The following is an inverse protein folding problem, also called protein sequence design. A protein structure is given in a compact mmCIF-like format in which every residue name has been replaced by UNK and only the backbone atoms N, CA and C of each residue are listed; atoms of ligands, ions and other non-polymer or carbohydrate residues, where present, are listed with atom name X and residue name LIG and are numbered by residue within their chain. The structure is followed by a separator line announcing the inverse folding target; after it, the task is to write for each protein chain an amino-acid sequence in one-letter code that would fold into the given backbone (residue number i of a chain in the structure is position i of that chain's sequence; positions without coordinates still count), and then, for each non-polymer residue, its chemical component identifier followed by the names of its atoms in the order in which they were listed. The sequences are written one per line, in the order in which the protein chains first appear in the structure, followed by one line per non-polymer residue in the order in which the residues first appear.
data_IF_568548189430
#
_entry.id   IF_568548189430
#
_cell.length_a   1.000
_cell.length_b   1.000
_cell.length_c   1.000
_cell.angle_alpha   90.00
_cell.angle_beta   90.00
_cell.angle_gamma   90.00
#
_symmetry.space_group_name_H-M   'P 1'
#
loop_
_entity.id
_entity.type
_entity.pdbx_description
1 polymer ?
#
# COMPACT_ATOMS: atom_id res chain seq x y z
N UNK A 1 -17.55 -42.16 -16.58
CA UNK A 1 -18.15 -41.31 -16.02
C UNK A 1 -16.48 -39.69 -15.37
N UNK A 2 -16.53 -38.62 -16.36
CA UNK A 2 -15.58 -38.00 -15.94
C UNK A 2 -15.73 -37.13 -15.03
N UNK A 3 -15.03 -36.91 -13.60
CA UNK A 3 -15.44 -36.02 -12.94
C UNK A 3 -14.61 -34.77 -13.25
N UNK A 4 -15.16 -33.65 -14.32
CA UNK A 4 -14.35 -32.35 -14.36
C UNK A 4 -14.40 -31.93 -13.14
N UNK A 5 -12.80 -31.72 -13.16
CA UNK A 5 -12.13 -30.54 -11.91
C UNK A 5 -12.57 -29.20 -12.50
N UNK A 6 -13.78 -28.68 -12.05
CA UNK A 6 -13.97 -27.15 -12.30
C UNK A 6 -12.46 -26.33 -11.70
N UNK A 7 -11.84 -26.36 -12.63
CA UNK A 7 -10.64 -24.83 -12.49
C UNK A 7 -11.37 -23.83 -11.30
N UNK A 8 -10.87 -23.97 -10.45
CA UNK A 8 -11.46 -22.16 -10.20
C UNK A 8 -10.86 -21.09 -10.63
N UNK A 9 -11.57 -20.49 -11.48
CA UNK A 9 -11.33 -19.32 -11.95
C UNK A 9 -11.01 -18.60 -10.83
N UNK A 10 -9.42 -18.38 -10.48
CA UNK A 10 -9.07 -17.36 -9.07
C UNK A 10 -9.33 -15.82 -9.96
N UNK A 11 -10.28 -15.06 -9.47
CA UNK A 11 -11.04 -13.81 -9.74
C UNK A 11 -9.40 -13.00 -9.78
N UNK A 12 -8.64 -12.68 -10.91
CA UNK A 12 -7.33 -11.81 -11.08
C UNK A 12 -7.78 -10.40 -10.18
N UNK A 13 -6.95 -9.74 -9.29
CA UNK A 13 -7.77 -8.65 -8.75
C UNK A 13 -6.80 -7.32 -9.99
N UNK A 14 -7.65 -6.50 -10.56
CA UNK A 14 -7.29 -5.42 -11.40
C UNK A 14 -5.84 -4.83 -11.09
N UNK A 15 -5.05 -4.22 -11.85
CA UNK A 15 -4.14 -3.83 -11.35
C UNK A 15 -4.27 -2.97 -10.90
N UNK A 16 -4.72 -1.64 -10.71
CA UNK A 16 -4.57 -0.58 -9.55
C UNK A 16 -4.64 -1.33 -8.09
N UNK A 17 -5.21 -2.63 -7.98
CA UNK A 17 -5.45 -2.93 -7.11
C UNK A 17 -4.06 -3.00 -6.00
N UNK A 18 -2.26 -3.21 -6.84
CA UNK A 18 -1.49 -3.23 -6.67
C UNK A 18 -0.75 -1.80 -6.20
N UNK A 19 -1.27 -1.07 -6.53
CA UNK A 19 -0.88 0.85 -6.02
C UNK A 19 -1.35 0.81 -4.75
N UNK A 20 -1.05 2.25 -3.64
CA UNK A 20 -0.66 2.43 -2.53
C UNK A 20 -2.37 2.18 -2.23
N UNK A 21 -2.99 1.71 -0.67
CA UNK A 21 -4.02 1.66 -0.50
C UNK A 21 -4.17 3.31 0.37
N UNK A 22 -5.15 4.48 0.20
CA UNK A 22 -4.38 5.87 0.19
C UNK A 22 -5.65 5.81 1.33
N UNK A 23 -6.74 5.44 1.50
CA UNK A 23 -7.78 5.08 2.85
C UNK A 23 -7.38 4.21 3.96
N UNK A 24 -6.34 3.41 3.61
CA UNK A 24 -5.72 2.74 4.85
C UNK A 24 -4.97 3.72 6.51
N UNK A 25 -5.99 3.03 7.39
CA UNK A 25 -5.42 3.45 8.81
C UNK A 25 -4.04 3.91 9.08
N UNK A 26 -3.42 2.49 8.49
CA UNK A 26 -1.95 2.41 8.37
C UNK A 26 -0.68 3.44 7.36
N UNK A 27 -1.49 4.22 6.78
CA UNK A 27 -1.06 5.67 6.09
C UNK A 27 -1.81 6.60 6.54
N UNK A 28 -2.81 6.98 7.49
CA UNK A 28 -2.74 8.32 8.57
C UNK A 28 -3.92 8.39 7.39
N UNK A 29 -5.06 7.04 6.96
CA UNK A 29 -6.58 7.65 6.69
C UNK A 29 -7.43 7.55 7.74
N UNK A 30 -8.68 8.22 7.84
CA UNK A 30 -9.12 8.24 8.74
C UNK A 30 -10.85 8.61 8.69
N UNK A 31 -11.18 7.66 9.24
CA UNK A 31 -12.91 8.06 9.51
C UNK A 31 -13.15 9.38 10.25
N UNK A 32 -13.73 10.45 9.43
CA UNK A 32 -14.06 11.46 10.11
C UNK A 32 -15.80 11.89 10.36
N UNK A 33 -16.56 11.21 10.40
CA UNK A 33 -18.10 11.21 10.06
C UNK A 33 -18.79 9.63 9.92
N UNK A 34 -19.73 9.25 10.35
CA UNK A 34 -20.45 8.20 10.05
C UNK A 34 -21.55 8.45 10.63
N UNK A 35 -22.96 7.83 9.59
CA UNK A 35 -24.32 8.54 10.17
C UNK A 35 -24.52 7.19 11.24
N UNK A 36 -24.27 5.77 11.03
CA UNK A 36 -24.34 4.93 12.39
C UNK A 36 -23.44 4.16 12.42
N UNK A 37 -22.71 3.53 13.60
CA UNK A 37 -21.69 2.82 13.80
C UNK A 37 -22.70 1.80 14.76
N UNK A 38 -23.84 1.25 14.66
CA UNK A 38 -24.31 0.70 15.72
C UNK A 38 -23.92 -1.03 15.75
N UNK A 39 -23.65 -1.60 14.98
CA UNK A 39 -22.92 -2.94 15.57
C UNK A 39 -21.45 -3.49 14.59
N UNK A 40 -21.12 -2.25 13.82
CA UNK A 40 -19.41 -2.47 13.97
C UNK A 40 -19.47 -1.15 13.44
N UNK A 41 -18.33 -0.35 13.51
CA UNK A 41 -17.50 1.02 13.81
C UNK A 41 -17.05 1.41 12.27
N UNK A 42 -17.10 2.01 11.50
CA UNK A 42 -16.88 2.76 10.66
C UNK A 42 -15.14 3.03 10.29
N UNK A 43 -14.78 2.91 11.40
CA UNK A 43 -13.08 2.58 11.27
C UNK A 43 -12.45 1.28 10.78
N UNK A 44 -13.19 0.36 11.00
CA UNK A 44 -12.81 -0.78 11.01
C UNK A 44 -12.99 -1.02 9.16
N UNK A 45 -13.75 -0.35 8.51
CA UNK A 45 -13.23 -0.40 7.09
C UNK A 45 -11.73 -0.04 6.11
N UNK A 46 -10.90 0.57 6.77
CA UNK A 46 -9.63 1.11 6.85
C UNK A 46 -8.60 0.47 7.33
N UNK A 47 -9.02 -0.92 7.86
CA UNK A 47 -7.73 -1.83 8.33
C UNK A 47 -7.26 -3.10 6.87
N UNK A 48 -6.08 -2.95 7.06
CA UNK A 48 -5.37 -3.99 5.99
C UNK A 48 -5.38 -5.24 5.64
N UNK A 49 -5.60 -5.71 7.11
CA UNK A 49 -6.23 -6.87 7.18
C UNK A 49 -7.03 -7.26 6.70
N UNK A 50 -7.40 -8.95 6.06
CA UNK A 50 -8.77 -9.34 5.92
C UNK A 50 -9.86 -9.59 6.63
N UNK A 51 -10.99 -9.41 6.37
CA UNK A 51 -12.03 -9.69 7.81
C UNK A 51 -12.17 -10.83 8.13
N UNK A 52 -12.19 -10.77 9.61
CA UNK A 52 -12.56 -12.03 10.26
C UNK A 52 -13.68 -12.38 10.37
N UNK A 53 -14.72 -13.84 10.40
CA UNK A 53 -15.41 -14.39 11.01
C UNK A 53 -15.77 -14.84 12.19
N UNK A 54 -16.48 -14.55 13.43
CA UNK A 54 -16.26 -15.09 14.49
C UNK A 54 -17.36 -15.48 14.75
N UNK A 55 -17.90 -17.17 14.40
CA UNK A 55 -19.24 -17.28 15.07
C UNK A 55 -20.13 -16.95 16.17
N UNK A 56 -19.01 -17.05 17.30
CA UNK A 56 -19.81 -17.18 18.67
C UNK A 56 -19.36 -15.73 19.33
N UNK A 57 -18.58 -14.72 18.40
CA UNK A 57 -18.60 -13.50 19.13
C UNK A 57 -19.67 -12.43 18.94
N UNK A 58 -20.61 -12.06 19.85
CA UNK A 58 -21.58 -10.95 20.17
C UNK A 58 -20.80 -9.59 21.45
N UNK A 59 -21.13 -8.89 20.34
CA UNK A 59 -21.43 -7.40 21.61
C UNK A 59 -22.59 -6.78 22.33
N UNK A 60 -22.74 -6.14 23.08
CA UNK A 60 -23.87 -5.66 23.61
C UNK A 60 -25.22 -5.32 22.60
N UNK A 61 -24.53 -4.77 21.53
CA UNK A 61 -25.11 -4.53 20.48
C UNK A 61 -25.55 -5.38 19.24
N UNK A 62 -25.37 -6.27 19.18
CA UNK A 62 -25.84 -7.89 18.26
C UNK A 62 -24.14 -8.78 18.54
N UNK A 63 -24.47 -9.22 16.64
CA UNK A 63 -23.54 -9.97 16.29
C UNK A 63 -22.12 -9.20 16.19
N UNK A 64 -20.85 -9.60 16.88
CA UNK A 64 -19.59 -8.97 16.19
C UNK A 64 -19.28 -8.98 14.72
N UNK A 65 -19.21 -7.76 14.61
CA UNK A 65 -18.54 -7.70 12.86
C UNK A 65 -17.30 -7.09 12.71
N UNK A 66 -16.68 -8.01 11.99
CA UNK A 66 -15.09 -7.06 11.26
C UNK A 66 -15.42 -6.59 10.08
N UNK A 67 -16.16 -5.34 10.40
CA UNK A 67 -16.39 -4.10 9.49
C UNK A 67 -17.33 -3.33 9.83
N UNK A 68 -18.14 -2.36 9.01
CA UNK A 68 -18.88 -0.94 9.30
C UNK A 68 -19.83 -1.64 9.35
N UNK A 69 -21.07 -1.79 10.43
CA UNK A 69 -22.53 -2.56 9.88
C UNK A 69 -23.07 -0.96 10.32
N UNK A 70 -24.41 -0.97 9.99
CA UNK A 70 -25.14 0.08 10.44
C UNK A 70 -26.43 -0.42 11.08
N UNK A 71 -27.52 0.14 11.69
CA UNK A 71 -28.47 -0.39 11.91
C UNK A 71 -29.44 -0.35 10.85
N UNK A 72 -31.03 -1.47 10.78
CA UNK A 72 -31.64 -1.27 10.10
C UNK A 72 -32.52 -0.53 9.60
N UNK A 73 -32.65 0.43 8.72
CA UNK A 73 -33.07 1.74 8.14
C UNK A 73 -34.77 1.27 8.02
N UNK A 74 -35.25 2.23 9.12
CA UNK A 74 -37.05 2.39 8.55
C UNK A 74 -37.38 3.57 8.66
N UNK A 75 -37.06 4.57 8.25
CA UNK A 75 -37.14 6.01 8.22
C UNK A 75 -36.31 6.50 6.40
N UNK A 76 -37.20 7.34 6.07
CA UNK A 76 -36.29 7.73 4.56
C UNK A 76 -34.90 8.09 4.75
N UNK A 77 -33.83 8.15 3.35
CA UNK A 77 -32.55 8.27 3.49
C UNK A 77 -31.84 7.16 3.30
N UNK A 78 -30.11 7.46 3.98
CA UNK A 78 -28.95 6.06 3.62
C UNK A 78 -28.21 6.51 4.80
N UNK A 79 -27.32 5.15 5.08
CA UNK A 79 -26.15 5.48 5.47
C UNK A 79 -24.81 5.86 4.80
N UNK A 80 -24.10 7.44 5.87
CA UNK A 80 -22.63 7.34 4.82
C UNK A 80 -21.63 7.70 5.93
N UNK A 81 -20.06 7.04 5.43
CA UNK A 81 -19.22 8.15 6.07
C UNK A 81 -18.43 8.79 5.25
N UNK A 82 -17.50 9.88 5.59
CA UNK A 82 -16.60 10.98 5.25
C UNK A 82 -15.20 10.20 5.53
N UNK A 83 -14.46 9.75 5.06
CA UNK A 83 -13.30 9.36 5.03
C UNK A 83 -12.08 10.12 4.56
N UNK A 84 -11.15 10.84 5.61
CA UNK A 84 -10.00 11.55 5.07
C UNK A 84 -8.40 9.99 4.70
N UNK A 85 -8.36 10.46 3.28
CA UNK A 85 -7.45 10.19 2.95
C UNK A 85 -6.09 10.44 3.12
N UNK A 86 -4.80 8.68 3.58
CA UNK A 86 -3.91 9.29 4.11
C UNK A 86 -3.13 10.41 3.40
N UNK A 87 -1.89 10.94 4.06
CA UNK A 87 -1.07 12.06 3.56
C UNK A 87 -1.34 13.02 2.62
N UNK A 88 -1.94 13.47 3.75
CA UNK A 88 -2.67 15.31 3.47
C UNK A 88 -1.64 16.16 3.62
N UNK A 89 -1.25 17.24 2.48
CA UNK A 89 -0.41 18.45 3.03
C UNK A 89 -1.15 19.46 3.95
N UNK A 90 -2.19 19.31 3.59
CA UNK A 90 -3.44 20.51 4.11
C UNK A 90 -4.59 20.12 4.77
N UNK A 91 -5.30 19.86 5.78
CA UNK A 91 -6.40 19.71 5.76
C UNK A 91 -7.25 20.79 6.99
N UNK A 92 -8.08 21.33 6.76
CA UNK A 92 -8.96 21.58 8.49
C UNK A 92 -9.07 20.70 9.11
N UNK A 93 -8.42 20.81 10.62
CA UNK A 93 -8.72 19.98 11.87
C UNK A 93 -10.04 20.01 11.88
N UNK A 94 -11.00 18.91 11.33
CA UNK A 94 -12.32 18.10 11.68
C UNK A 94 -11.63 17.35 12.86
N UNK A 95 -12.78 17.15 14.11
CA UNK A 95 -12.38 16.05 15.03
C UNK A 95 -13.01 15.18 14.43
N UNK A 96 -12.03 14.12 14.85
CA UNK A 96 -12.22 12.92 14.73
C UNK A 96 -13.58 12.40 15.61
N UNK A 97 -14.60 11.65 15.07
CA UNK A 97 -15.93 11.38 15.83
C UNK A 97 -15.12 9.94 16.88
N UNK A 98 -14.04 9.42 16.68
CA UNK A 98 -13.45 8.21 17.85
C UNK A 98 -14.39 7.04 17.27
N UNK A 99 -14.02 5.82 18.17
CA UNK A 99 -14.54 4.66 17.73
C UNK A 99 -15.70 4.41 19.09
N UNK A 100 -17.20 4.55 18.41
CA UNK A 100 -18.34 4.53 19.00
C UNK A 100 -19.66 3.82 18.72
N UNK A 101 -19.04 2.32 19.19
CA UNK A 101 -19.60 1.45 18.90
C UNK A 101 -21.35 1.16 19.37
N UNK A 102 -22.92 1.04 18.68
CA UNK A 102 -23.92 1.37 19.19
C UNK A 102 -24.58 2.55 19.25
N UNK A 103 -23.48 3.54 18.42
CA UNK A 103 -24.11 5.08 18.15
C UNK A 103 -24.76 5.70 16.54
N UNK A 104 -25.63 6.18 16.74
CA UNK A 104 -25.83 7.89 15.73
C UNK A 104 -24.92 8.65 15.49
N UNK A 105 -24.54 9.34 14.64
CA UNK A 105 -24.17 10.55 14.71
C UNK A 105 -25.48 11.31 15.72
N UNK A 106 -24.79 12.09 16.20
CA UNK A 106 -25.41 13.73 16.82
C UNK A 106 -25.90 14.82 16.05
N UNK A 107 -26.84 15.60 16.20
CA UNK A 107 -27.29 16.88 15.72
C UNK A 107 -25.75 17.64 15.46
N UNK A 108 -25.08 18.07 16.42
CA UNK A 108 -23.92 18.52 16.67
C UNK A 108 -22.87 18.28 15.52
N UNK A 109 -22.95 16.90 15.72
CA UNK A 109 -21.67 16.29 14.16
C UNK A 109 -22.38 16.09 12.91
N UNK A 110 -23.59 16.04 12.70
CA UNK A 110 -24.20 16.48 11.47
C UNK A 110 -23.98 18.14 11.00
N UNK A 111 -24.25 18.74 12.04
CA UNK A 111 -24.19 20.45 11.37
C UNK A 111 -22.56 20.34 11.26
N UNK A 112 -21.30 20.21 12.09
CA UNK A 112 -20.22 20.30 11.77
C UNK A 112 -19.72 19.79 10.48
N UNK A 113 -19.95 17.96 10.27
CA UNK A 113 -20.23 17.67 8.68
C UNK A 113 -20.75 18.29 7.63
N UNK A 114 -21.66 19.03 7.81
CA UNK A 114 -22.66 19.93 6.48
C UNK A 114 -21.63 20.93 5.88
N UNK A 115 -20.89 21.33 7.01
CA UNK A 115 -19.58 22.35 6.29
C UNK A 115 -18.45 22.20 5.10
N UNK A 116 -18.43 20.60 5.18
CA UNK A 116 -18.08 19.74 3.97
C UNK A 116 -18.67 20.00 2.95
N UNK A 117 -19.86 20.56 2.65
CA UNK A 117 -20.97 20.56 1.69
C UNK A 117 -20.76 19.12 0.39
N UNK A 118 -20.58 18.33 1.26
CA UNK A 118 -20.31 16.45 0.76
C UNK A 118 -21.66 15.81 -0.14
N UNK A 119 -22.61 16.73 0.05
CA UNK A 119 -23.47 16.48 -0.55
C UNK A 119 -23.53 16.86 -2.72
N UNK A 120 -22.80 18.17 -2.73
CA UNK A 120 -22.10 18.24 -3.48
C UNK A 120 -21.02 17.87 -4.22
N UNK A 121 -20.28 17.26 -3.64
CA UNK A 121 -18.94 16.24 -4.33
C UNK A 121 -19.43 15.42 -5.45
N UNK A 122 -18.07 15.78 -6.06
CA UNK A 122 -18.22 14.51 -7.76
C UNK A 122 -18.11 12.81 -7.42
N UNK A 123 -19.37 12.77 -8.22
CA UNK A 123 -19.56 11.38 -8.06
C UNK A 123 -18.54 10.45 -9.08
N UNK A 124 -17.29 10.12 -7.96
CA UNK A 124 -16.62 8.94 -8.46
C UNK A 124 -16.64 7.73 -8.94
N UNK A 125 -17.53 7.01 -8.41
CA UNK A 125 -18.59 5.72 -8.72
C UNK A 125 -19.79 6.14 -8.74
N UNK A 126 -20.54 5.70 -9.28
CA UNK A 126 -22.57 5.73 -9.31
C UNK A 126 -22.63 4.85 -8.57
N UNK A 127 -24.12 5.14 -8.45
CA UNK A 127 -24.98 4.01 -7.55
C UNK A 127 -25.08 2.44 -8.09
N UNK A 128 -24.32 2.16 -7.84
CA UNK A 128 -24.25 0.35 -8.19
C UNK A 128 -24.07 -0.84 -7.00
N UNK A 129 -25.28 -1.99 -7.64
CA UNK A 129 -25.76 -3.25 -6.70
C UNK A 129 -24.53 -3.90 -6.65
N UNK A 130 -24.45 -3.60 -5.32
CA UNK A 130 -23.18 -5.33 -4.64
C UNK A 130 -23.92 -6.61 -4.47
N UNK A 131 -22.46 -7.45 -4.72
CA UNK A 131 -22.98 -9.28 -4.35
C UNK A 131 -22.78 -9.34 -2.77
N UNK A 132 -23.36 -10.24 -2.22
CA UNK A 132 -23.17 -11.16 -1.05
C UNK A 132 -21.69 -11.22 -0.97
N UNK A 133 -21.07 -11.14 0.39
CA UNK A 133 -19.65 -11.16 1.41
C UNK A 133 -20.06 -12.84 1.03
N UNK A 134 -20.19 -13.75 -0.02
CA UNK A 134 -19.85 -15.05 -0.52
C UNK A 134 -18.11 -15.03 -0.93
N UNK A 135 -17.31 -15.83 -0.43
CA UNK A 135 -15.16 -16.10 -0.67
C UNK A 135 -15.81 -15.38 -2.06
N UNK A 136 -16.45 -15.87 -3.28
CA UNK A 136 -16.35 -16.02 -4.86
C UNK A 136 -16.91 -14.39 -4.77
N UNK A 137 -17.44 -13.91 -4.21
CA UNK A 137 -18.31 -12.38 -4.67
C UNK A 137 -17.92 -11.48 -3.59
N UNK A 138 -17.02 -11.54 -2.38
CA UNK A 138 -16.63 -10.83 -1.83
C UNK A 138 -15.81 -9.13 -1.92
N UNK A 139 -15.61 -9.43 -2.92
CA UNK A 139 -14.81 -8.13 -3.71
C UNK A 139 -15.15 -7.66 -4.85
N UNK A 140 -15.78 -6.48 -4.81
CA UNK A 140 -16.14 -5.65 -5.83
C UNK A 140 -15.31 -4.22 -6.12
N UNK A 141 -14.57 -4.63 -7.50
CA UNK A 141 -13.62 -3.69 -8.12
C UNK A 141 -14.09 -2.70 -8.90
N UNK A 142 -13.79 -0.93 -8.63
CA UNK A 142 -14.37 -0.10 -9.46
C UNK A 142 -13.27 0.99 -10.07
N UNK A 143 -13.12 1.26 -10.79
CA UNK A 143 -12.28 1.92 -12.09
C UNK A 143 -12.48 2.92 -11.63
N UNK A 144 -12.02 4.27 -11.13
CA UNK A 144 -12.30 5.81 -11.37
C UNK A 144 -11.50 6.06 -12.61
N UNK A 145 -12.46 7.49 -13.51
CA UNK A 145 -11.29 7.69 -14.24
C UNK A 145 -11.24 9.10 -13.88
N UNK A 146 -11.34 9.50 -12.78
CA UNK A 146 -11.17 11.02 -12.53
C UNK A 146 -9.81 11.17 -12.32
N UNK A 147 -8.87 11.80 -13.44
CA UNK A 147 -7.69 12.56 -13.13
C UNK A 147 -7.04 13.68 -11.78
N UNK A 148 -8.01 14.13 -11.03
CA UNK A 148 -8.28 14.62 -10.12
C UNK A 148 -7.49 14.68 -9.22
N UNK A 149 -6.75 15.36 -8.29
CA UNK A 149 -6.40 14.93 -6.36
C UNK A 149 -7.57 14.99 -5.72
N UNK A 150 -7.61 13.79 -5.36
CA UNK A 150 -8.59 13.84 -4.13
C UNK A 150 -8.28 13.78 -2.41
N UNK A 151 -8.31 14.52 -1.23
CA UNK A 151 -8.25 14.13 0.36
C UNK A 151 -9.25 13.75 0.66
N UNK A 152 -10.51 13.60 0.41
CA UNK A 152 -11.35 12.79 1.12
C UNK A 152 -12.58 12.08 0.10
N UNK A 153 -12.83 11.28 0.69
CA UNK A 153 -14.35 10.45 -0.19
C UNK A 153 -14.86 10.24 1.15
N UNK A 154 -16.42 10.05 0.20
CA UNK A 154 -17.47 9.97 0.96
C UNK A 154 -18.35 8.46 0.44
N UNK A 155 -18.41 7.67 1.29
CA UNK A 155 -18.74 6.35 0.87
C UNK A 155 -20.14 6.71 1.35
N UNK A 156 -21.55 6.20 -0.07
CA UNK A 156 -22.72 5.79 1.03
C UNK A 156 -22.91 4.49 0.44
N UNK A 157 -23.74 4.41 1.54
CA UNK A 157 -25.13 2.45 1.75
C UNK A 157 -26.30 2.85 1.76
N UNK A 158 -26.76 2.10 0.83
CA UNK A 158 -28.53 2.71 0.49
C UNK A 158 -28.74 1.28 0.29
N UNK A 159 -30.24 1.38 1.31
CA UNK A 159 -30.88 2.41 2.65
C UNK A 159 -29.69 2.01 3.92
N UNK A 160 -29.05 1.04 3.57
CA UNK A 160 -28.00 0.72 5.55
C UNK A 160 -27.64 -0.77 4.76
N UNK A 161 -26.55 -1.36 5.58
CA UNK A 161 -26.05 -2.61 5.61
C UNK A 161 -24.68 -2.69 6.34
N UNK A 162 -23.52 -2.91 5.78
CA UNK A 162 -22.29 -3.89 6.63
C UNK A 162 -21.90 -3.74 5.06
N UNK A 163 -20.84 -3.09 5.49
CA UNK A 163 -19.05 -3.22 4.15
C UNK A 163 -17.85 -3.82 5.20
N UNK A 164 -17.49 -4.51 5.06
CA UNK A 164 -16.10 -5.17 5.52
C UNK A 164 -14.49 -4.40 5.70
N UNK A 165 -14.51 -3.88 4.60
CA UNK A 165 -13.23 -2.70 4.05
C UNK A 165 -13.94 -2.01 2.76
N UNK A 166 -13.29 -0.99 2.98
CA UNK A 166 -13.51 -0.10 2.23
C UNK A 166 -11.04 0.18 1.46
N UNK A 167 -11.39 0.10 0.06
CA UNK A 167 -9.86 0.14 0.25
C UNK A 167 -10.07 1.67 -1.21
N UNK A 168 -9.18 2.43 -0.87
CA UNK A 168 -8.87 3.43 -2.38
C UNK A 168 -7.41 3.32 -2.68
N UNK A 169 -7.09 3.10 -4.04
CA UNK A 169 -5.98 2.76 -4.64
C UNK A 169 -5.37 3.66 -5.19
N UNK A 170 -3.98 4.24 -4.69
CA UNK A 170 -3.60 5.69 -5.94
C UNK A 170 -2.29 5.81 -6.04
N UNK A 171 -1.80 7.02 -6.07
CA UNK A 171 -0.39 7.54 -5.85
C UNK A 171 -0.82 8.72 -5.37
N UNK A 172 0.13 8.88 -4.20
CA UNK A 172 -0.08 10.00 -3.26
C UNK A 172 0.69 11.29 -4.33
N UNK A 173 0.28 12.58 -4.20
CA UNK A 173 0.55 13.78 -4.62
C UNK A 173 1.84 14.76 -4.03
N UNK A 174 2.53 14.84 -4.03
CA UNK A 174 3.22 15.83 -3.20
C UNK A 174 4.10 16.80 -3.74
N UNK A 175 3.45 18.49 -3.34
CA UNK A 175 3.97 19.35 -3.75
C UNK A 175 5.81 19.70 -4.06
N UNK A 176 6.15 19.07 -4.38
CA UNK A 176 7.39 19.26 -5.17
C UNK A 176 7.73 20.38 -5.23
N UNK A 177 7.43 21.56 -5.48
CA UNK A 177 7.64 22.95 -5.49
C UNK A 177 8.22 23.69 -4.17
N UNK A 178 7.20 23.54 -2.96
CA UNK A 178 7.73 23.54 -1.59
C UNK A 178 8.83 22.75 -1.35
N UNK A 179 9.72 22.11 -1.79
CA UNK A 179 10.58 20.87 -1.37
C UNK A 179 11.97 21.78 -2.11
N UNK A 180 12.97 22.40 -1.29
CA UNK A 180 14.14 22.57 -1.92
C UNK A 180 15.16 21.67 -2.36
N UNK A 181 15.67 22.08 -3.60
CA UNK A 181 17.09 20.93 -4.09
C UNK A 181 17.70 20.51 -3.24
N UNK A 182 18.42 20.75 -1.86
CA UNK A 182 19.20 20.87 -0.73
C UNK A 182 17.96 20.01 0.69
N UNK A 183 16.76 19.79 0.39
CA UNK A 183 16.21 19.29 1.44
C UNK A 183 16.13 17.87 1.27
N UNK A 184 16.25 16.88 2.46
CA UNK A 184 17.07 15.58 2.62
C UNK A 184 15.54 15.20 2.37
N UNK A 185 15.02 14.15 1.42
CA UNK A 185 13.87 13.75 1.40
C UNK A 185 13.61 12.30 1.16
N UNK A 186 12.64 11.29 1.99
CA UNK A 186 12.73 10.03 1.47
C UNK A 186 11.99 9.85 0.31
N UNK A 187 13.09 9.89 -1.11
CA UNK A 187 12.05 10.00 -2.00
C UNK A 187 11.33 8.31 -2.86
N UNK A 188 11.53 7.38 -1.97
CA UNK A 188 10.54 5.96 -2.22
C UNK A 188 9.31 6.34 -1.33
N UNK A 189 9.31 6.82 -0.64
CA UNK A 189 8.31 6.75 0.54
C UNK A 189 6.71 6.91 -0.44
N UNK A 190 5.93 5.95 -0.14
CA UNK A 190 4.83 6.49 -0.59
C UNK A 190 3.67 7.69 -0.53
N UNK A 191 4.08 8.61 0.49
CA UNK A 191 3.93 10.04 1.09
C UNK A 191 4.37 10.71 0.04
N UNK A 192 5.31 10.42 -0.64
CA UNK A 192 6.45 11.44 -1.34
C UNK A 192 5.65 11.13 -3.09
N UNK A 193 4.49 10.10 -3.37
CA UNK A 193 3.99 9.47 -4.40
C UNK A 193 5.31 8.17 -4.97
N UNK A 194 6.10 7.55 -3.70
CA UNK A 194 6.58 6.47 -4.43
C UNK A 194 5.67 5.42 -4.63
N UNK A 195 5.79 4.07 -5.13
CA UNK A 195 4.89 3.63 -5.76
C UNK A 195 5.94 1.99 -5.75
N UNK A 196 4.92 0.89 -5.37
CA UNK A 196 5.07 -0.35 -6.08
C UNK A 196 4.55 -0.77 -7.93
N UNK A 197 6.02 -1.20 -8.59
CA UNK A 197 4.86 -1.49 -9.77
C UNK A 197 5.21 -3.09 -10.39
N UNK A 198 5.83 -3.73 -9.73
CA UNK A 198 5.91 -5.47 -9.60
C UNK A 198 6.72 -5.73 -8.71
N UNK A 199 6.78 -7.13 -8.55
CA UNK A 199 7.53 -8.00 -7.43
C UNK A 199 7.45 -9.66 -8.04
N UNK A 200 8.12 -9.94 -7.27
CA UNK A 200 7.90 -11.88 -8.06
C UNK A 200 7.23 -12.38 -6.89
N UNK A 201 7.01 -12.52 -5.40
CA UNK A 201 6.11 -13.01 -4.34
C UNK A 201 5.88 -12.17 -3.89
N UNK A 202 4.38 -12.41 -3.30
CA UNK A 202 4.22 -11.92 -2.30
C UNK A 202 3.02 -12.68 -1.07
N UNK A 203 3.91 -14.05 -0.44
CA UNK A 203 3.26 -14.64 0.29
C UNK A 203 2.63 -14.45 1.41
N UNK A 204 2.84 -13.52 2.22
CA UNK A 204 2.58 -12.51 3.15
C UNK A 204 2.57 -11.26 2.97
N UNK A 205 1.79 -10.22 3.35
CA UNK A 205 1.77 -8.52 3.31
C UNK A 205 1.71 -8.65 1.28
N UNK A 206 2.54 -6.97 1.69
CA UNK A 206 2.35 -6.92 -0.05
C UNK A 206 3.70 -5.58 -0.12
N UNK A 207 4.42 -6.10 -1.13
CA UNK A 207 5.88 -4.81 -1.34
C UNK A 207 5.69 -3.25 -1.18
N UNK A 208 3.90 -2.90 -1.61
CA UNK A 208 4.13 -1.36 -1.28
C UNK A 208 3.90 -1.07 0.34
N UNK A 209 3.65 -2.09 1.38
CA UNK A 209 4.01 -2.10 2.53
C UNK A 209 5.55 -1.78 2.72
N UNK A 210 6.36 -1.71 2.13
CA UNK A 210 7.51 -1.43 2.59
C UNK A 210 8.11 0.15 2.73
N UNK A 211 7.06 0.97 1.40
CA UNK A 211 7.65 2.31 1.25
C UNK A 211 6.29 2.83 2.50
N UNK A 212 5.57 1.82 3.30
CA UNK A 212 4.52 2.50 4.50
C UNK A 212 5.25 4.18 5.27
N UNK A 213 4.30 4.90 5.94
CA UNK A 213 4.73 5.85 6.92
C UNK A 213 5.37 4.26 8.43
N UNK A 214 6.11 5.11 9.02
CA UNK A 214 6.64 4.58 10.30
C UNK A 214 7.71 3.49 10.00
N UNK A 215 7.12 2.50 10.90
CA UNK A 215 7.55 1.63 11.49
C UNK A 215 6.69 0.30 11.24
N UNK A 216 6.43 -0.77 10.42
CA UNK A 216 6.05 -1.87 10.99
C UNK A 216 5.18 -2.16 12.36
N UNK A 217 3.91 -2.93 12.35
CA UNK A 217 3.29 -2.80 13.71
C UNK A 217 3.38 -4.53 13.90
N UNK A 218 3.71 -4.92 12.69
CA UNK A 218 3.75 -6.77 12.91
C UNK A 218 4.38 -7.30 11.35
N UNK A 219 4.21 -8.02 11.07
CA UNK A 219 4.63 -8.77 10.08
C UNK A 219 4.08 -9.25 8.50
N UNK A 220 2.94 -8.78 9.24
CA UNK A 220 1.79 -8.20 8.06
C UNK A 220 1.64 -7.08 7.56
N UNK A 221 2.12 -5.84 8.08
CA UNK A 221 2.24 -5.18 7.76
C UNK A 221 3.67 -5.03 7.17
N UNK A 222 4.33 -6.22 6.57
CA UNK A 222 5.66 -5.90 5.88
C UNK A 222 5.43 -6.60 4.40
N UNK A 223 6.58 -6.95 3.92
CA UNK A 223 6.62 -7.69 2.83
C UNK A 223 7.13 -9.37 2.90
N UNK A 224 6.60 -10.38 2.70
CA UNK A 224 7.10 -11.46 2.75
C UNK A 224 6.73 -12.08 1.84
N UNK A 225 7.86 -13.02 1.43
CA UNK A 225 7.94 -13.83 0.56
C UNK A 225 7.66 -15.68 0.84
N UNK A 226 7.44 -16.46 -0.42
CA UNK A 226 7.37 -17.98 0.57
C UNK A 226 8.89 -18.42 0.10
N UNK A 227 9.23 -19.30 1.23
CA UNK A 227 10.38 -20.13 1.54
C UNK A 227 10.48 -21.08 -0.30
N UNK A 228 11.45 -20.02 -0.53
CA UNK A 228 12.10 -20.92 -2.41
C UNK A 228 12.45 -22.44 -2.15
N UNK A 229 11.75 -23.20 -3.01
CA UNK A 229 11.75 -24.67 -3.33
C UNK A 229 12.77 -24.94 -3.42
N UNK A 230 14.01 -24.58 -4.32
CA UNK A 230 15.25 -24.24 -5.42
C UNK A 230 16.13 -23.92 -4.62
N UNK A 231 16.07 -23.81 -3.30
CA UNK A 231 17.26 -23.81 -2.23
C UNK A 231 17.99 -24.93 -1.98
N UNK A 232 19.49 -24.88 -2.51
CA UNK A 232 20.35 -26.33 -2.57
C UNK A 232 20.23 -26.66 -0.99
N UNK A 233 20.65 -28.12 -0.88
CA UNK A 233 20.60 -28.88 0.44
C UNK A 233 21.60 -28.51 1.43
N UNK A 234 22.83 -28.07 1.10
CA UNK A 234 23.57 -28.11 1.60
C UNK A 234 24.12 -26.06 1.48
N UNK A 235 23.94 -25.13 2.03
CA UNK A 235 24.54 -23.67 1.70
C UNK A 235 25.66 -23.71 1.92
N UNK A 236 26.18 -22.81 1.13
CA UNK A 236 27.84 -22.47 0.76
C UNK A 236 27.50 -20.56 1.45
N UNK A 237 28.29 -19.81 1.53
CA UNK A 237 28.98 -18.51 2.22
C UNK A 237 29.74 -18.05 1.53
N UNK A 238 29.78 -17.20 1.23
CA UNK A 238 31.58 -16.56 0.09
C UNK A 238 32.23 -15.85 1.47
N UNK A 239 32.94 -15.00 1.12
CA UNK A 239 33.90 -14.64 2.19
C UNK A 239 33.76 -13.71 2.99
N UNK A 240 32.13 -12.46 2.84
CA UNK A 240 31.40 -11.89 3.17
C UNK A 240 30.06 -12.51 4.02
N UNK A 241 30.29 -13.82 4.72
CA UNK A 241 29.22 -14.75 4.98
C UNK A 241 27.81 -14.70 4.54
N UNK A 242 27.64 -14.22 3.40
CA UNK A 242 26.31 -13.92 2.75
C UNK A 242 26.23 -15.42 2.00
N UNK A 243 25.07 -16.18 1.60
CA UNK A 243 24.39 -17.21 1.79
C UNK A 243 24.98 -17.25 -0.23
N UNK A 244 25.55 -18.14 -0.95
CA UNK A 244 25.37 -18.58 -2.22
C UNK A 244 24.27 -19.68 -2.65
N UNK A 245 23.24 -18.42 -3.17
CA UNK A 245 22.20 -19.60 -3.54
C UNK A 245 21.37 -19.17 -5.21
N UNK A 246 20.75 -19.99 -5.90
CA UNK A 246 20.58 -19.22 -7.09
C UNK A 246 19.10 -19.28 -6.95
N UNK A 247 18.46 -18.12 -7.02
CA UNK A 247 17.29 -17.13 -7.40
C UNK A 247 17.71 -16.26 -6.02
N UNK A 248 16.07 -15.65 -5.94
CA UNK A 248 16.11 -14.67 -5.46
C UNK A 248 14.48 -13.81 -5.58
N UNK A 249 14.22 -12.89 -4.55
CA UNK A 249 12.98 -12.70 -4.51
C UNK A 249 13.17 -11.08 -4.74
N UNK A 250 11.94 -10.27 -5.62
CA UNK A 250 12.40 -9.20 -6.06
C UNK A 250 11.29 -8.18 -6.12
N UNK A 251 11.00 -6.97 -5.82
CA UNK A 251 10.19 -5.92 -6.16
C UNK A 251 10.69 -4.38 -6.36
N UNK A 252 9.79 -3.67 -7.51
CA UNK A 252 10.12 -2.92 -7.96
C UNK A 252 9.26 -1.88 -7.49
N UNK A 253 10.00 -0.50 -7.78
CA UNK A 253 9.68 0.98 -7.11
C UNK A 253 10.24 2.15 -7.92
N UNK A 254 8.69 3.05 -8.00
CA UNK A 254 9.01 4.13 -8.85
C UNK A 254 9.14 5.32 -7.46
N UNK A 255 10.22 6.45 -7.39
CA UNK A 255 10.42 7.37 -6.62
C UNK A 255 9.51 8.36 -7.15
N UNK A 256 9.07 8.99 -5.89
CA UNK A 256 8.05 9.62 -5.51
C UNK A 256 8.38 10.89 -6.44
N UNK A 257 9.49 11.18 -6.44
CA UNK A 257 10.57 12.43 -7.39
C UNK A 257 11.84 11.89 -7.54
N UNK A 258 12.89 12.10 -9.10
CA UNK A 258 13.67 11.99 -9.82
C UNK A 258 14.56 12.50 -8.39
N UNK A 259 16.00 11.57 -8.09
CA UNK A 259 17.22 12.39 -7.22
C UNK A 259 18.35 11.83 -7.45
N UNK A 260 19.48 11.90 -6.22
CA UNK A 260 20.22 11.60 -5.57
C UNK A 260 20.39 10.63 -4.22
N UNK A 261 20.60 9.28 -4.55
CA UNK A 261 20.29 8.80 -3.21
C UNK A 261 21.42 8.93 -2.52
N UNK A 262 21.69 9.41 -0.97
CA UNK A 262 22.88 9.47 -0.23
C UNK A 262 22.51 8.32 1.11
N UNK A 263 21.21 8.22 1.55
CA UNK A 263 21.39 7.34 2.53
C UNK A 263 20.08 6.09 2.27
N UNK A 264 20.22 4.70 2.87
CA UNK A 264 19.37 4.11 2.26
C UNK A 264 18.97 2.99 3.99
N UNK A 265 17.69 3.01 4.04
CA UNK A 265 17.34 2.72 5.32
C UNK A 265 16.53 0.89 4.57
N UNK A 266 17.17 -0.18 5.55
CA UNK A 266 16.38 -1.28 5.32
C UNK A 266 15.91 -1.88 7.04
N UNK A 267 14.64 -1.85 6.95
CA UNK A 267 14.70 -2.36 7.96
C UNK A 267 13.83 -3.98 8.14
N UNK A 268 14.28 -5.01 9.17
CA UNK A 268 13.56 -6.24 9.08
C UNK A 268 12.77 -6.50 10.44
N UNK A 269 12.01 -5.34 11.09
CA UNK A 269 11.26 -5.21 12.01
C UNK A 269 10.40 -6.03 11.93
N UNK A 270 10.16 -7.09 13.29
CA UNK A 270 9.45 -8.13 13.39
C UNK A 270 10.16 -9.63 12.69
N UNK A 271 10.35 -9.60 11.90
CA UNK A 271 11.03 -10.50 10.92
C UNK A 271 12.20 -11.21 11.65
N UNK A 272 12.25 -11.89 12.54
CA UNK A 272 12.90 -12.58 13.84
C UNK A 272 13.67 -13.79 13.46
N UNK A 273 12.85 -14.60 12.62
CA UNK A 273 13.47 -16.22 12.14
C UNK A 273 13.64 -16.08 10.49
N UNK A 274 12.36 -15.47 10.07
CA UNK A 274 12.18 -15.55 8.66
C UNK A 274 12.93 -14.10 7.63
N UNK A 275 13.75 -13.69 8.01
CA UNK A 275 14.18 -12.34 7.75
C UNK A 275 14.81 -12.73 6.32
N UNK A 276 15.62 -11.97 5.22
CA UNK A 276 16.10 -12.44 4.30
C UNK A 276 17.74 -12.96 4.34
N UNK A 277 18.93 -13.30 4.09
CA UNK A 277 19.93 -13.03 4.00
C UNK A 277 20.99 -12.48 4.27
N UNK A 278 20.22 -11.90 2.53
CA UNK A 278 21.55 -10.68 2.16
C UNK A 278 20.32 -9.70 1.25
N UNK A 279 20.35 -8.47 1.00
CA UNK A 279 19.58 -8.22 0.08
C UNK A 279 20.44 -7.12 -1.09
N UNK A 280 20.25 -6.96 -1.95
CA UNK A 280 21.03 -5.93 -2.65
C UNK A 280 19.67 -4.71 -3.27
N UNK A 281 20.34 -3.75 -3.91
CA UNK A 281 19.39 -2.31 -4.92
C UNK A 281 20.14 -2.03 -5.86
N UNK A 282 19.09 -2.43 -7.25
CA UNK A 282 19.73 -1.95 -8.36
C UNK A 282 18.80 -0.91 -9.05
N UNK A 283 19.18 0.28 -9.62
CA UNK A 283 19.00 1.21 -9.81
C UNK A 283 18.61 2.02 -11.57
N UNK A 284 17.67 2.77 -11.47
CA UNK A 284 17.12 3.04 -13.11
C UNK A 284 16.66 4.22 -13.64
N UNK A 285 16.88 4.74 -14.59
CA UNK A 285 16.28 6.08 -14.85
C UNK A 285 15.73 5.07 -16.36
N UNK A 286 14.08 5.10 -16.20
CA UNK A 286 12.94 4.65 -16.96
C UNK A 286 12.12 5.84 -17.22
N UNK A 287 12.28 6.33 -18.54
CA UNK A 287 10.91 7.34 -19.16
C UNK A 287 9.03 6.64 -18.58
N UNK A 288 8.08 7.26 -18.88
CA UNK A 288 6.69 7.10 -18.21
C UNK A 288 6.33 5.93 -19.64
N UNK A 289 6.93 5.86 -20.72
CA UNK A 289 6.89 4.66 -22.33
C UNK A 289 7.56 3.43 -21.70
N UNK A 290 8.79 3.61 -21.07
CA UNK A 290 9.56 2.35 -20.49
C UNK A 290 8.78 1.64 -19.39
N UNK A 291 8.52 2.58 -18.32
CA UNK A 291 7.32 2.28 -17.32
C UNK A 291 6.15 1.19 -17.28
N UNK A 292 5.29 1.98 -18.74
CA UNK A 292 4.29 1.39 -18.46
C UNK A 292 4.25 0.22 -19.35
N UNK A 293 5.45 0.06 -20.57
CA UNK A 293 5.51 -1.17 -21.10
C UNK A 293 6.81 -2.54 -20.35
N UNK A 294 7.20 -2.12 -19.39
CA UNK A 294 7.65 -2.70 -18.62
C UNK A 294 6.94 -3.83 -17.34
N UNK A 295 5.69 -2.51 -16.77
CA UNK A 295 4.32 -2.88 -16.56
C UNK A 295 3.72 -3.87 -17.26
N UNK A 296 3.58 -3.69 -18.36
CA UNK A 296 2.26 -4.53 -19.36
C UNK A 296 3.21 -5.98 -18.98
N UNK A 297 4.22 -5.70 -19.65
CA UNK A 297 5.34 -7.44 -19.38
C UNK A 297 5.23 -8.09 -18.41
N UNK A 298 4.73 -7.26 -17.13
CA UNK A 298 4.92 -8.10 -15.92
C UNK A 298 6.36 -8.06 -15.64
N UNK A 299 7.29 -7.02 -15.74
CA UNK A 299 9.21 -7.22 -15.53
C UNK A 299 9.71 -8.50 -16.45
N UNK A 300 8.84 -9.32 -17.48
CA UNK A 300 9.79 -10.01 -17.87
C UNK A 300 10.13 -9.83 -19.70
N UNK A 301 11.35 -8.40 -19.00
CA UNK A 301 11.84 -7.90 -20.16
C UNK A 301 13.12 -8.43 -20.70
N UNK A 302 13.53 -8.69 -21.44
CA UNK A 302 14.66 -9.87 -22.23
C UNK A 302 15.74 -9.00 -22.40
N UNK A 303 16.21 -8.12 -22.53
CA UNK A 303 17.35 -7.06 -22.54
C UNK A 303 17.36 -5.82 -22.53
N UNK A 304 16.62 -4.59 -22.28
CA UNK A 304 16.99 -3.13 -22.63
C UNK A 304 17.04 -2.56 -21.24
N UNK A 305 16.58 -2.85 -20.31
CA UNK A 305 16.49 -2.15 -18.96
C UNK A 305 17.41 -2.96 -18.27
N UNK A 306 18.96 -1.67 -18.56
CA UNK A 306 19.97 -1.96 -17.74
C UNK A 306 20.50 -1.24 -16.47
N UNK A 307 20.02 -2.02 -15.06
CA UNK A 307 19.67 -1.84 -14.07
C UNK A 307 21.10 -1.42 -13.44
N UNK A 308 21.60 -0.36 -12.75
CA UNK A 308 22.68 -0.17 -12.51
C UNK A 308 22.58 -0.34 -10.99
N UNK A 309 24.01 -1.15 -10.29
CA UNK A 309 23.96 -1.15 -9.26
C UNK A 309 24.16 -0.04 -8.01
N UNK A 310 22.82 -0.49 -7.34
CA UNK A 310 23.08 1.08 -6.07
C UNK A 310 23.82 0.80 -4.93
N UNK A 311 23.15 -0.51 -4.72
CA UNK A 311 24.09 -0.73 -2.90
C UNK A 311 24.40 -2.63 -3.34
N UNK A 312 25.79 -3.04 -2.77
CA UNK A 312 25.74 -4.17 -3.37
C UNK A 312 25.32 -5.10 -2.19
N UNK A 313 25.80 -6.70 -2.74
CA UNK A 313 24.88 -7.42 -2.14
C UNK A 313 25.72 -7.56 -0.47
N UNK A 314 24.12 -7.45 0.43
CA UNK A 314 24.66 -7.27 2.17
C UNK A 314 24.23 -8.01 2.55
N UNK A 315 24.59 -8.30 3.70
CA UNK A 315 24.17 -9.17 4.94
C UNK A 315 23.43 -8.47 5.94
N UNK A 316 22.29 -9.18 5.99
CA UNK A 316 20.85 -8.22 7.05
C UNK A 316 21.07 -9.42 7.95
N UNK A 317 20.49 -8.68 9.11
CA UNK A 317 19.86 -9.42 10.37
C UNK A 317 18.80 -9.01 11.14
N UNK A 318 18.52 -10.16 11.47
CA UNK A 318 16.63 -10.63 12.34
C UNK A 318 16.19 -9.20 12.69
N UNK A 319 15.32 -8.75 13.10
CA UNK A 319 14.49 -7.56 13.66
C UNK A 319 15.80 -6.18 14.19
N UNK A 320 16.22 -6.09 12.68
CA UNK A 320 17.36 -4.81 12.68
C UNK A 320 17.04 -3.91 11.84
N UNK A 321 17.04 -2.25 11.65
CA UNK A 321 17.73 -1.33 10.91
C UNK A 321 18.95 -1.44 10.67
N UNK A 322 18.72 -1.41 8.92
CA UNK A 322 20.35 -1.16 8.22
C UNK A 322 20.66 -0.17 7.74
N UNK A 323 21.50 0.81 8.06
CA UNK A 323 21.68 2.22 7.41
C UNK A 323 22.85 1.96 6.17
N UNK A 324 22.77 2.76 5.30
CA UNK A 324 23.63 2.55 4.58
C UNK A 324 23.57 3.89 3.95
N UNK A 325 25.25 4.22 4.08
CA UNK A 325 25.67 5.96 4.29
C UNK A 325 26.28 5.84 2.43
N UNK A 326 26.94 6.99 1.82
CA UNK A 326 27.52 7.48 0.78
C UNK A 326 28.45 6.27 0.32
N UNK A 327 29.34 5.98 1.10
CA UNK A 327 30.31 5.07 1.29
C UNK A 327 29.85 3.95 0.21
N UNK A 328 28.80 3.20 0.97
CA UNK A 328 28.07 1.72 0.96
C UNK A 328 27.25 2.19 -1.13
N UNK A 329 27.34 2.95 -1.45
CA UNK A 329 26.36 3.63 -2.36
C UNK A 329 27.47 3.77 -3.53
N UNK A 330 26.83 2.87 -4.98
CA UNK A 330 27.65 2.98 -6.07
C UNK A 330 27.41 3.94 -6.76
N UNK A 331 26.22 4.46 -6.69
CA UNK A 331 25.55 5.21 -8.09
C UNK A 331 25.43 6.46 -7.02
N UNK A 332 25.90 7.58 -7.74
CA UNK A 332 25.22 9.16 -7.01
C UNK A 332 24.84 9.84 -8.47
N UNK A 333 24.38 9.24 -9.29
CA UNK A 333 23.77 9.74 -10.44
C UNK A 333 22.20 9.66 -10.02
N UNK A 334 21.33 10.87 -11.02
CA UNK A 334 19.67 10.62 -10.95
C UNK A 334 19.48 9.50 -11.01
N UNK A 335 18.10 9.08 -10.24
CA UNK A 335 17.28 7.76 -10.82
C UNK A 335 16.06 8.22 -10.46
N UNK A 336 15.25 7.54 -10.97
CA UNK A 336 13.64 7.03 -10.90
C UNK A 336 12.88 6.22 -10.60
N UNK A 337 13.91 4.90 -10.63
CA UNK A 337 13.37 3.59 -10.35
C UNK A 337 14.44 2.96 -9.22
N UNK A 338 13.78 2.12 -8.75
CA UNK A 338 14.67 1.06 -7.83
C UNK A 338 14.21 -0.37 -7.95
N UNK A 339 15.12 -1.23 -7.90
CA UNK A 339 14.52 -3.16 -7.87
C UNK A 339 15.60 -3.60 -6.66
N UNK A 340 14.70 -3.52 -5.10
CA UNK A 340 15.08 -4.30 -4.20
C UNK A 340 14.99 -5.44 -4.55
N UNK A 341 16.25 -6.75 -4.06
CA UNK A 341 16.21 -7.91 -4.60
C UNK A 341 16.71 -8.31 -2.96
N UNK A 342 15.73 -9.73 -2.39
CA UNK A 342 16.30 -10.27 -0.94
C UNK A 342 16.62 -11.52 -1.70
N UNK A 343 17.33 -12.13 -0.93
CA UNK A 343 18.04 -13.55 -1.30
C UNK A 343 17.98 -14.51 -0.17
N UNK A 344 17.95 -15.87 0.02
CA UNK A 344 17.07 -16.61 -1.01
C UNK A 344 15.70 -15.46 -1.21
N UNK A 345 15.08 -15.61 -0.09
CA UNK A 345 13.75 -14.77 -0.01
C UNK A 345 13.48 -14.93 1.80
N UNK A 346 12.29 -14.13 2.59
CA UNK A 346 11.99 -13.71 3.58
C UNK A 346 11.43 -12.18 3.32
N UNK A 347 11.21 -11.80 4.63
CA UNK A 347 10.74 -11.05 5.36
C UNK A 347 11.06 -9.34 5.24
N UNK A 348 10.76 -8.34 4.84
CA UNK A 348 11.59 -6.78 5.29
C UNK A 348 10.24 -6.02 5.85
N UNK A 349 10.37 -5.30 6.57
CA UNK A 349 9.35 -4.08 6.69
C UNK A 349 9.22 -2.73 6.18
N UNK A 350 10.40 -2.48 6.33
CA UNK A 350 10.88 -1.09 5.58
C UNK A 350 11.63 -0.88 4.50
N UNK A 351 11.88 0.18 4.04
CA UNK A 351 12.45 0.78 2.92
C UNK A 351 12.61 2.25 2.82
N UNK A 352 13.77 2.80 3.20
CA UNK A 352 13.83 3.98 2.84
C UNK A 352 14.92 4.63 2.20
N UNK A 353 14.74 5.67 1.22
CA UNK A 353 15.72 6.43 0.09
C UNK A 353 15.83 7.58 0.35
N UNK A 354 16.63 8.17 1.01
CA UNK A 354 16.94 9.69 1.79
C UNK A 354 17.96 10.00 0.87
N UNK A 355 17.36 11.15 -0.01
CA UNK A 355 18.41 11.60 -1.13
C UNK A 355 17.76 13.51 -1.69
N UNK A 356 18.17 13.93 -2.81
CA UNK A 356 18.20 15.05 -2.91
C UNK A 356 17.39 14.97 -4.30
N UNK A 357 16.44 16.03 -3.88
CA UNK A 357 15.54 16.33 -4.92
C UNK A 357 16.06 16.36 -6.23
N UNK A 358 15.93 16.17 -7.48
CA UNK A 358 16.36 16.45 -8.86
C UNK A 358 15.73 16.38 -10.21
N UNK A 359 15.27 17.68 -10.68
CA UNK A 359 15.07 17.41 -12.03
C UNK A 359 15.61 16.67 -13.13
N UNK A 360 15.13 15.59 -13.84
CA UNK A 360 16.11 14.67 -14.71
C UNK A 360 15.80 15.72 -16.01
N UNK A 361 16.52 16.67 -16.23
CA UNK A 361 16.57 17.02 -17.67
C UNK A 361 16.48 16.19 -18.63
N UNK A 362 14.88 16.26 -19.61
CA UNK A 362 14.83 15.48 -20.66
C UNK A 362 15.58 15.84 -21.69
N UNK A 363 16.60 15.53 -22.81
CA UNK A 363 16.88 16.21 -23.62
C UNK A 363 15.81 16.86 -24.38
N UNK A 364 15.07 18.16 -24.44
CA UNK A 364 14.44 19.17 -25.45
C UNK A 364 14.77 18.19 -26.55
N UNK A 365 14.16 17.62 -27.45
CA UNK A 365 14.24 17.10 -29.04
C UNK A 365 14.09 18.28 -29.13
N UNK A 366 14.61 19.69 -29.90
CA UNK A 366 14.07 20.47 -30.84
C UNK A 366 13.65 20.33 -31.78
#
# INVERSE_FOLDING_TARGET
MSSGLKEEKTKVSPHFAQFNDLASEAVGGKVLFATDDWFAVAENLLKRQDPEFKADLFTEFGKWMDGWETRRKRIPGHDWCIIQLGVPEHLPELPSRGKRMGTAASDEEFELITKLNSDTWEILVPMTELKPGYLESSHSYFTVRSKQRWTHIRLNIYPDGGIARFKVYGVGKRDWSAVGANDLEDLIAMANGGVCLGFSDAHFGHPRNLISLGRANNMADGWETARRLDRPPVLKVDDNDIVQVSGSEWAIFRLGHPGVITHIEIDTNHFKGNYPDSCKIDAYILTPEEENEAVKQKWNIKSDVKWKLLLPATKLKPHKRHFFESNSIQLHEVITHVRFTIAPDGGVSRLRFWGFPRFHLSKQHQ
#
